data_IF_917840928217
#
_entry.id   IF_917840928217
#
_cell.length_a   1.000
_cell.length_b   1.000
_cell.length_c   1.000
_cell.angle_alpha   90.00
_cell.angle_beta   90.00
_cell.angle_gamma   90.00
#
_symmetry.space_group_name_H-M   'P 1'
#
loop_
_entity.id
_entity.type
_entity.pdbx_description
1 polymer ?
#
# COMPACT_ATOMS: atom_id res chain seq x y z
N UNK A 1 17.20 15.62 -3.46
CA UNK A 1 16.40 14.56 -1.98
C UNK A 1 15.07 14.84 -2.50
N UNK A 2 14.43 15.41 -3.38
CA UNK A 2 13.38 14.89 -3.84
C UNK A 2 12.69 13.83 -4.44
N UNK A 3 13.96 12.99 -5.51
CA UNK A 3 13.52 11.82 -6.26
C UNK A 3 14.28 10.91 -5.27
N UNK A 4 14.73 11.16 -4.36
CA UNK A 4 15.21 9.78 -3.28
C UNK A 4 14.11 9.79 -2.45
N UNK A 5 13.19 10.81 -2.48
CA UNK A 5 11.80 10.45 -1.58
C UNK A 5 11.19 9.57 -2.30
N UNK A 6 11.25 9.98 -3.54
CA UNK A 6 10.30 8.95 -4.74
C UNK A 6 10.73 7.74 -4.65
N UNK A 7 11.95 7.42 -4.56
CA UNK A 7 12.76 6.08 -4.53
C UNK A 7 11.70 5.54 -3.28
N UNK A 8 12.12 6.18 -2.13
CA UNK A 8 11.57 5.72 -0.71
C UNK A 8 10.01 5.07 -0.67
N UNK A 9 9.45 5.69 -1.58
CA UNK A 9 8.21 5.24 -1.73
C UNK A 9 7.52 4.17 -2.56
N UNK A 10 8.12 3.82 -3.24
CA UNK A 10 8.44 2.86 -4.21
C UNK A 10 8.41 1.39 -3.58
N UNK A 11 9.88 1.88 -2.73
CA UNK A 11 10.84 0.33 -1.82
C UNK A 11 9.85 0.15 -0.43
N UNK A 12 8.90 1.62 0.26
CA UNK A 12 8.09 0.84 1.22
C UNK A 12 7.10 0.52 0.41
N UNK A 13 6.70 0.72 -0.16
CA UNK A 13 5.00 0.13 -0.82
C UNK A 13 5.44 -1.14 -1.07
N UNK A 14 6.53 -1.40 -1.95
CA UNK A 14 6.62 -2.95 -2.32
C UNK A 14 7.10 -3.67 -0.94
N UNK A 15 7.76 -3.06 -0.18
CA UNK A 15 8.05 -3.87 1.43
C UNK A 15 6.51 -4.08 2.13
N UNK A 16 5.89 -3.42 2.27
CA UNK A 16 4.31 -3.25 3.13
C UNK A 16 3.35 -4.30 1.89
N UNK A 17 3.35 -4.42 0.85
CA UNK A 17 3.03 -5.58 0.12
C UNK A 17 3.34 -6.86 0.57
N UNK A 18 4.72 -7.08 0.54
CA UNK A 18 5.17 -8.26 0.40
C UNK A 18 4.64 -8.83 1.92
N UNK A 19 4.95 -8.00 2.93
CA UNK A 19 4.31 -8.36 4.31
C UNK A 19 2.37 -8.86 4.37
N UNK A 20 2.13 -8.15 4.21
CA UNK A 20 0.90 -7.81 3.94
C UNK A 20 0.34 -9.43 3.14
N UNK A 21 1.20 -9.82 2.02
CA UNK A 21 1.53 -11.49 1.88
C UNK A 21 1.84 -12.58 2.92
N UNK A 22 2.94 -12.24 3.76
CA UNK A 22 2.83 -13.25 4.66
C UNK A 22 2.17 -13.02 5.82
N UNK A 23 1.55 -12.00 6.12
CA UNK A 23 0.38 -12.04 6.68
C UNK A 23 -0.86 -12.76 6.60
N UNK A 24 -0.89 -12.84 5.24
CA UNK A 24 -2.20 -13.05 4.81
C UNK A 24 -1.90 -15.11 4.06
N UNK A 25 -0.39 -14.94 4.36
CA UNK A 25 -0.01 -16.87 4.54
C UNK A 25 -1.04 -17.58 5.38
N UNK A 26 -0.67 -18.84 4.60
CA UNK A 26 -1.19 -20.08 5.61
C UNK A 26 -0.87 -20.46 6.59
N UNK A 27 0.23 -19.84 6.48
CA UNK A 27 1.64 -20.23 8.28
C UNK A 27 1.13 -19.21 8.67
N UNK A 28 1.95 -19.48 9.99
CA UNK A 28 2.04 -18.64 11.50
C UNK A 28 3.50 -18.29 11.49
N UNK A 29 3.71 -17.72 10.74
CA UNK A 29 5.01 -16.77 10.73
C UNK A 29 5.45 -16.04 11.70
N UNK A 30 6.49 -16.03 12.66
CA UNK A 30 6.86 -14.41 12.88
C UNK A 30 7.48 -13.32 12.37
N UNK A 31 6.89 -12.34 11.50
CA UNK A 31 7.03 -11.59 10.51
C UNK A 31 8.24 -10.68 11.20
N UNK A 32 8.63 -10.48 12.90
CA UNK A 32 9.61 -10.10 13.19
C UNK A 32 11.02 -10.82 12.81
N UNK A 33 10.80 -12.41 13.14
CA UNK A 33 11.76 -12.87 12.85
C UNK A 33 12.17 -12.80 11.36
N UNK A 34 11.28 -12.78 10.53
CA UNK A 34 11.44 -12.73 9.05
C UNK A 34 12.00 -11.28 8.38
N UNK A 35 11.59 -10.36 8.99
CA UNK A 35 12.41 -9.11 8.95
C UNK A 35 13.74 -9.08 9.19
N UNK A 36 14.48 -9.67 10.54
CA UNK A 36 15.54 -10.04 11.10
C UNK A 36 16.43 -11.05 9.74
N UNK A 37 15.90 -11.85 9.41
CA UNK A 37 16.67 -12.98 7.95
C UNK A 37 16.74 -12.43 6.77
N UNK A 38 15.84 -11.12 6.61
CA UNK A 38 15.88 -10.40 5.53
C UNK A 38 16.93 -9.18 5.89
N UNK A 39 16.86 -8.92 7.07
CA UNK A 39 18.20 -7.96 7.52
C UNK A 39 19.96 -8.72 7.45
N UNK A 40 19.86 -10.05 7.43
CA UNK A 40 20.90 -10.62 7.62
C UNK A 40 21.15 -11.94 6.08
N UNK A 41 21.85 -11.37 5.31
CA UNK A 41 22.01 -12.59 4.07
C UNK A 41 21.43 -12.53 2.91
N UNK A 42 19.99 -11.18 2.68
CA UNK A 42 19.56 -11.44 1.60
C UNK A 42 20.31 -9.98 0.82
N UNK A 43 19.32 -9.98 -0.38
CA UNK A 43 19.43 -8.28 -1.50
C UNK A 43 18.73 -7.83 -0.79
N UNK A 44 17.56 -7.54 -0.38
CA UNK A 44 16.58 -6.67 -0.06
C UNK A 44 17.56 -5.96 1.63
N UNK A 45 18.28 -6.51 2.26
CA UNK A 45 18.76 -5.72 3.33
C UNK A 45 18.66 -4.35 2.98
N UNK A 46 18.35 -3.56 4.40
CA UNK A 46 18.28 -1.94 3.96
C UNK A 46 17.52 -1.81 5.67
N UNK A 47 17.64 -0.12 5.75
CA UNK A 47 17.23 0.16 6.91
C UNK A 47 15.73 0.27 6.68
N UNK A 48 15.17 0.23 5.71
CA UNK A 48 13.43 0.35 6.02
C UNK A 48 13.19 -0.98 6.11
N UNK A 49 13.86 -1.99 5.90
CA UNK A 49 13.19 -3.93 6.21
C UNK A 49 13.76 -3.35 7.95
N UNK A 50 15.24 -2.95 8.86
CA UNK A 50 15.46 -2.75 10.19
C UNK A 50 14.25 -2.14 10.57
N UNK A 51 13.56 -0.98 10.43
CA UNK A 51 12.56 -0.14 10.58
C UNK A 51 11.44 -0.94 10.92
N UNK A 52 10.75 -2.09 9.66
CA UNK A 52 9.75 -2.76 9.68
C UNK A 52 10.01 -3.91 10.85
N UNK A 53 10.96 -4.59 10.89
CA UNK A 53 11.17 -5.21 12.23
C UNK A 53 11.35 -4.71 13.57
N UNK A 54 11.44 -3.65 13.93
CA UNK A 54 11.26 -2.73 15.32
C UNK A 54 9.77 -2.74 15.05
N UNK A 55 9.14 -2.26 14.20
CA UNK A 55 7.84 -2.00 14.21
C UNK A 55 7.05 -3.04 14.54
N UNK A 56 7.46 -4.05 14.27
CA UNK A 56 6.74 -5.65 14.17
C UNK A 56 7.07 -5.87 15.76
N UNK A 57 8.42 -5.82 16.03
CA UNK A 57 8.83 -6.14 17.51
C UNK A 57 8.27 -5.57 18.75
N UNK A 58 7.93 -4.32 18.27
CA UNK A 58 6.70 -3.52 19.09
C UNK A 58 5.31 -3.83 19.03
N UNK A 59 4.75 -4.34 18.06
CA UNK A 59 3.37 -4.85 18.05
C UNK A 59 3.17 -5.86 16.34
N UNK A 60 3.27 -6.92 16.61
CA UNK A 60 3.34 -8.08 15.67
C UNK A 60 1.70 -7.81 14.96
N UNK A 61 0.97 -7.08 15.28
CA UNK A 61 -0.26 -7.27 14.46
C UNK A 61 -0.87 -5.77 13.83
N UNK A 62 0.13 -4.75 14.56
CA UNK A 62 -0.01 -3.43 14.12
C UNK A 62 -1.33 -2.72 14.39
N UNK A 63 -1.59 -3.38 15.82
CA UNK A 63 -3.36 -3.35 15.80
C UNK A 63 -3.69 -2.06 16.15
N UNK A 64 -2.52 -0.88 17.05
CA UNK A 64 -2.92 0.43 17.04
C UNK A 64 -2.89 1.21 15.73
N UNK A 65 -2.45 1.01 14.85
CA UNK A 65 -2.46 1.66 13.13
C UNK A 65 -3.73 1.13 12.66
N UNK A 66 -4.44 2.40 11.82
CA UNK A 66 -4.82 2.47 10.50
C UNK A 66 -4.04 2.23 9.75
N UNK A 67 -4.41 1.56 8.43
CA UNK A 67 -3.85 1.12 7.38
C UNK A 67 -4.21 2.59 6.29
N UNK A 68 -3.91 3.81 6.53
CA UNK A 68 -4.13 5.11 6.02
C UNK A 68 -3.02 5.70 5.98
N UNK A 69 -2.32 5.76 4.58
CA UNK A 69 -0.88 6.38 4.93
C UNK A 69 -1.06 8.04 3.71
N UNK A 70 -0.04 9.09 4.64
CA UNK A 70 -0.30 10.14 4.18
C UNK A 70 0.97 10.30 2.61
N UNK A 71 0.56 10.94 2.03
CA UNK A 71 1.47 11.43 1.08
C UNK A 71 1.99 12.75 1.60
N UNK A 72 3.40 13.02 1.29
CA UNK A 72 3.87 13.99 1.45
C UNK A 72 4.59 14.70 0.25
N UNK A 73 4.18 16.08 0.39
CA UNK A 73 4.88 16.47 -1.32
C UNK A 73 5.80 15.97 -2.02
N UNK A 74 6.70 15.38 -1.74
CA UNK A 74 8.11 15.18 -2.69
C UNK A 74 7.54 13.84 -3.41
N UNK A 75 6.85 12.94 -3.19
CA UNK A 75 6.11 11.55 -3.96
C UNK A 75 5.41 12.93 -4.98
N UNK A 76 4.58 13.25 -4.97
CA UNK A 76 3.44 14.06 -6.09
C UNK A 76 4.25 14.54 -6.68
N UNK A 77 5.45 15.34 -6.21
CA UNK A 77 6.07 15.90 -7.13
C UNK A 77 7.02 15.77 -7.81
N UNK A 78 7.69 14.52 -7.09
CA UNK A 78 8.74 13.71 -8.15
C UNK A 78 7.75 12.88 -9.33
N UNK A 79 6.05 12.35 -9.34
CA UNK A 79 5.04 11.92 -10.32
C UNK A 79 5.07 13.33 -11.30
N UNK A 80 4.38 14.43 -10.80
CA UNK A 80 4.26 15.58 -11.39
C UNK A 80 5.84 16.27 -12.62
N UNK A 81 7.10 15.83 -12.24
CA UNK A 81 8.41 16.31 -12.52
C UNK A 81 8.60 15.01 -13.79
N UNK A 82 8.43 13.89 -13.33
CA UNK A 82 8.26 13.09 -14.60
C UNK A 82 7.39 13.01 -15.35
N UNK A 83 6.48 13.21 -15.16
CA UNK A 83 5.16 13.58 -16.38
C UNK A 83 5.53 14.93 -17.28
N UNK A 84 6.28 15.75 -16.75
CA UNK A 84 6.30 16.92 -17.76
C UNK A 84 7.90 16.91 -18.18
N UNK A 85 8.96 15.93 -18.08
CA UNK A 85 9.88 15.93 -18.57
C UNK A 85 9.89 14.57 -19.37
N UNK A 86 8.40 13.61 -19.73
CA UNK A 86 7.93 12.63 -20.59
C UNK A 86 9.07 11.49 -19.70
N UNK A 87 9.04 10.92 -18.61
CA UNK A 87 9.77 10.12 -17.53
C UNK A 87 9.47 9.19 -17.16
N UNK A 88 8.96 7.77 -17.89
CA UNK A 88 8.22 6.62 -17.06
C UNK A 88 8.93 6.13 -15.58
N UNK A 89 8.05 6.32 -14.57
CA UNK A 89 8.28 5.77 -13.23
C UNK A 89 7.31 4.98 -12.40
N UNK A 90 6.60 3.99 -13.23
CA UNK A 90 5.38 3.47 -12.70
C UNK A 90 5.20 2.93 -11.68
N UNK A 91 6.39 2.35 -10.33
CA UNK A 91 6.97 2.11 -9.46
C UNK A 91 6.32 3.20 -8.24
N UNK A 92 6.57 4.73 -8.80
CA UNK A 92 6.81 5.30 -7.73
C UNK A 92 5.54 5.87 -7.76
N UNK A 93 5.10 6.03 -8.97
CA UNK A 93 3.63 6.98 -9.59
C UNK A 93 2.44 5.78 -8.43
N UNK A 94 2.50 4.60 -9.04
CA UNK A 94 1.75 3.72 -8.32
C UNK A 94 1.72 3.30 -6.86
N UNK A 95 2.87 3.60 -6.43
CA UNK A 95 3.11 4.00 -4.83
C UNK A 95 2.52 5.48 -4.05
N UNK A 96 2.20 6.43 -4.83
CA UNK A 96 1.53 7.45 -4.60
C UNK A 96 0.08 7.48 -4.57
N UNK A 97 -0.23 6.76 -5.87
CA UNK A 97 -1.95 6.60 -6.14
C UNK A 97 -2.62 5.37 -4.45
N UNK A 98 -1.86 4.95 -4.95
CA UNK A 98 -1.93 3.66 -3.40
C UNK A 98 -2.21 4.01 -1.78
N UNK A 99 -1.45 5.15 -1.78
CA UNK A 99 -1.51 6.23 -0.44
C UNK A 99 -2.77 7.03 -0.81
N UNK A 100 -3.29 8.06 -1.76
CA UNK A 100 -4.41 8.42 -1.78
C UNK A 100 -5.68 7.21 -1.42
N UNK A 101 -5.53 6.17 -2.47
CA UNK A 101 -6.41 5.03 -2.29
C UNK A 101 -6.43 4.72 -0.61
N UNK A 102 -5.69 4.59 -0.05
CA UNK A 102 -5.76 4.47 1.19
C UNK A 102 -6.34 5.20 2.39
N UNK A 103 -6.87 6.80 1.72
CA UNK A 103 -7.45 7.40 2.27
C UNK A 103 -9.24 7.52 2.15
N UNK A 104 -9.54 6.92 1.23
CA UNK A 104 -11.03 7.04 0.51
C UNK A 104 -11.26 5.49 1.10
N UNK A 105 -12.47 5.99 1.57
CA UNK A 105 -13.32 4.86 1.96
C UNK A 105 -14.90 4.75 0.97
N UNK A 106 -15.66 3.91 0.89
CA UNK A 106 -17.18 4.05 0.31
C UNK A 106 -17.11 5.18 -1.16
N UNK A 107 -15.64 5.21 -1.73
CA UNK A 107 -16.00 6.08 -3.22
C UNK A 107 -17.09 5.84 -4.00
N UNK A 108 -17.73 6.92 -4.34
CA UNK A 108 -18.78 7.23 -5.42
C UNK A 108 -18.03 5.67 -6.70
N UNK A 109 -16.99 6.04 -7.77
CA UNK A 109 -16.24 5.39 -8.36
C UNK A 109 -16.81 3.18 -8.18
N UNK A 110 -16.46 3.31 -7.15
CA UNK A 110 -16.60 1.94 -6.47
C UNK A 110 -18.20 1.29 -6.28
N UNK A 111 -19.19 2.12 -5.98
CA UNK A 111 -20.58 2.10 -5.97
C UNK A 111 -21.11 2.19 -7.36
N UNK A 112 -20.06 3.21 -8.36
CA UNK A 112 -20.70 3.52 -9.85
C UNK A 112 -19.96 1.49 -10.23
N UNK A 113 -19.49 1.20 -9.95
CA UNK A 113 -18.95 -0.01 -10.57
C UNK A 113 -20.04 -1.23 -10.31
N UNK A 114 -19.99 -1.23 -9.02
CA UNK A 114 -20.77 -2.18 -8.00
C UNK A 114 -22.09 -2.22 -9.08
N UNK A 115 -23.07 -0.80 -9.16
CA UNK A 115 -24.32 -0.58 -10.10
C UNK A 115 -24.12 -1.07 -11.52
N UNK A 116 -22.98 -0.69 -11.93
CA UNK A 116 -22.81 -1.38 -13.75
C UNK A 116 -22.70 -3.33 -13.34
N UNK A 117 -22.29 -3.66 -12.60
CA UNK A 117 -22.21 -5.21 -12.12
C UNK A 117 -23.25 -5.48 -12.34
N UNK A 118 -24.51 -4.94 -11.51
CA UNK A 118 -25.54 -5.52 -11.35
C UNK A 118 -26.35 -5.15 -12.67
N UNK A 119 -26.11 -3.95 -13.34
CA UNK A 119 -26.86 -3.35 -14.68
C UNK A 119 -26.37 -4.41 -15.68
N UNK A 120 -25.37 -4.61 -15.99
CA UNK A 120 -24.99 -5.70 -17.18
C UNK A 120 -24.74 -7.02 -16.61
N UNK A 121 -24.64 -7.18 -15.49
CA UNK A 121 -23.96 -8.72 -14.89
C UNK A 121 -25.16 -9.68 -14.28
N UNK A 122 -26.24 -8.79 -13.91
CA UNK A 122 -27.04 -9.13 -13.12
C UNK A 122 -26.36 -9.81 -11.66
N UNK A 123 -25.12 -9.00 -11.49
CA UNK A 123 -24.23 -9.64 -9.50
C UNK A 123 -24.81 -9.23 -8.81
N UNK A 124 -24.73 -10.21 -7.58
CA UNK A 124 -25.59 -9.42 -6.20
C UNK A 124 -24.35 -8.03 -6.02
N UNK A 125 -24.79 -7.34 -5.22
CA UNK A 125 -24.26 -5.75 -4.56
C UNK A 125 -24.69 -5.83 -3.32
N UNK A 126 -23.62 -5.36 -2.59
CA UNK A 126 -23.43 -5.10 -1.26
C UNK A 126 -24.34 -3.68 -0.88
N UNK A 127 -25.17 -3.34 -0.21
CA UNK A 127 -26.52 -2.10 -0.10
C UNK A 127 -26.20 -1.68 1.47
N UNK A 128 -25.90 -0.77 1.40
CA UNK A 128 -25.53 -0.04 3.21
C UNK A 128 -26.87 -0.46 3.94
N UNK A 129 -26.65 -0.78 5.14
CA UNK A 129 -28.13 -0.59 6.14
C UNK A 129 -29.14 0.68 5.84
N UNK A 130 -30.38 0.35 5.33
CA UNK A 130 -31.07 1.46 5.06
C UNK A 130 -31.15 2.05 3.21
N UNK A 131 -30.42 1.60 2.60
CA UNK A 131 -30.68 1.63 1.21
C UNK A 131 -31.19 0.86 0.75
N UNK A 132 -32.48 1.66 -0.10
CA UNK A 132 -33.28 0.53 -1.03
C UNK A 132 -32.37 0.27 -2.20
N UNK A 133 -32.42 -1.23 -1.66
CA UNK A 133 -31.84 -2.74 -3.16
C UNK A 133 -32.26 -1.99 -4.52
#
# INVERSE_FOLDING_TARGET
KMIHNGIEYGMMQAIGEGFEMLHKSRYELDLKAVANVWNHGSVIRSWLIELAGNALGKDPHLSGLRGIVNASGEGQWTVETALREGISIPVITLSLLMRYRSQEGDTFSGKLLAALRREFGGHQVQVKEGGKG
#
